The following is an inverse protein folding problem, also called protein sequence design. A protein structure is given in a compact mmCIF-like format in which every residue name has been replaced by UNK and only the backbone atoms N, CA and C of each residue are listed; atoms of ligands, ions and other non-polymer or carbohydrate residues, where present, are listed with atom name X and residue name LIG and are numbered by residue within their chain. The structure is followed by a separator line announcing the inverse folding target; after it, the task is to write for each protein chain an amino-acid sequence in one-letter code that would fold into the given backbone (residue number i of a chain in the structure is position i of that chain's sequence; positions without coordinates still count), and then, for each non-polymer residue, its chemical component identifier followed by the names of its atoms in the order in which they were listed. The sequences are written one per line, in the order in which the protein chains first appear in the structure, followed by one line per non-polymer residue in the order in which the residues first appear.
data_IF_625169229546
#
_entry.id   IF_625169229546
#
_cell.length_a   1.000
_cell.length_b   1.000
_cell.length_c   1.000
_cell.angle_alpha   90.00
_cell.angle_beta   90.00
_cell.angle_gamma   90.00
#
_symmetry.space_group_name_H-M   'P 1'
#
loop_
_entity.id
_entity.type
_entity.pdbx_description
1 polymer ?
#
# COMPACT_ATOMS: atom_id res chain seq x y z
N UNK A 1 46.88 32.32 30.04
CA UNK A 1 47.00 33.65 30.76
C UNK A 1 45.75 33.67 31.50
N UNK A 2 45.32 32.91 32.92
CA UNK A 2 45.48 33.25 34.08
C UNK A 2 45.84 31.87 34.83
N UNK A 3 46.68 32.13 35.76
CA UNK A 3 47.41 31.15 36.50
C UNK A 3 46.54 31.11 38.17
N UNK A 4 46.20 29.94 38.90
CA UNK A 4 46.65 29.84 39.91
C UNK A 4 45.65 28.50 40.48
N UNK A 5 46.51 26.83 40.74
CA UNK A 5 47.59 26.60 41.72
C UNK A 5 46.98 27.27 43.27
N UNK A 6 47.05 25.51 43.43
CA UNK A 6 47.05 25.30 45.12
C UNK A 6 46.47 23.35 45.18
N UNK A 7 47.49 22.65 45.33
CA UNK A 7 48.12 21.47 46.43
C UNK A 7 46.88 20.93 46.93
N UNK A 8 46.69 19.66 47.49
CA UNK A 8 48.03 18.81 47.98
C UNK A 8 48.42 17.63 48.25
N UNK A 9 48.59 16.99 48.34
CA UNK A 9 49.28 15.21 48.27
C UNK A 9 48.28 14.56 49.46
N UNK A 10 47.90 13.14 48.91
CA UNK A 10 48.03 11.87 49.65
C UNK A 10 48.31 10.50 49.17
N UNK A 11 49.55 10.15 49.12
CA UNK A 11 49.84 9.05 48.94
C UNK A 11 49.19 7.95 49.67
N UNK A 12 48.51 6.87 49.25
CA UNK A 12 47.98 5.63 50.40
C UNK A 12 47.87 5.03 49.22
N UNK A 13 49.63 3.74 49.32
CA UNK A 13 49.45 3.07 48.77
C UNK A 13 48.98 1.86 49.73
N UNK A 14 48.20 0.35 48.25
CA UNK A 14 47.64 -0.47 48.87
C UNK A 14 47.07 -1.16 47.90
N UNK A 15 47.99 -2.43 47.59
CA UNK A 15 47.77 -3.39 46.33
C UNK A 15 46.45 -4.19 46.87
N UNK A 16 45.63 -4.25 45.87
CA UNK A 16 44.71 -5.33 45.98
C UNK A 16 43.79 -5.48 44.51
N UNK A 17 44.62 -6.99 44.18
CA UNK A 17 43.38 -7.99 43.09
C UNK A 17 42.99 -7.56 42.26
N UNK A 18 43.39 -8.24 41.07
CA UNK A 18 43.10 -8.08 39.43
C UNK A 18 41.83 -8.91 39.25
N UNK A 19 41.05 -7.97 38.84
CA UNK A 19 39.87 -8.44 37.99
C UNK A 19 39.48 -8.19 36.19
N UNK A 20 39.55 -8.40 35.18
CA UNK A 20 39.30 -8.14 34.30
C UNK A 20 37.86 -7.87 34.29
N UNK A 21 37.26 -7.03 34.57
CA UNK A 21 35.40 -7.09 34.35
C UNK A 21 35.46 -6.80 32.97
N UNK A 22 35.27 -8.01 31.86
CA UNK A 22 34.78 -8.24 30.67
C UNK A 22 33.51 -7.17 30.76
N UNK A 23 33.41 -6.18 29.90
CA UNK A 23 32.55 -5.53 29.75
C UNK A 23 31.98 -5.77 28.51
N UNK A 24 30.99 -7.25 28.57
CA UNK A 24 30.01 -7.80 27.69
C UNK A 24 29.16 -6.66 27.16
N UNK A 25 29.40 -5.59 26.20
CA UNK A 25 28.50 -4.63 25.60
C UNK A 25 27.68 -5.83 24.75
N UNK A 26 26.25 -6.44 25.59
CA UNK A 26 25.21 -6.84 24.96
C UNK A 26 24.89 -5.69 24.03
N UNK A 27 24.99 -5.84 22.66
CA UNK A 27 24.15 -5.01 21.58
C UNK A 27 22.70 -5.93 21.79
N UNK A 28 22.53 -4.80 22.72
CA UNK A 28 20.79 -4.82 22.16
C UNK A 28 20.52 -4.46 20.53
N UNK A 29 20.31 -5.36 19.99
CA UNK A 29 19.09 -5.03 18.28
C UNK A 29 18.11 -4.55 19.30
N UNK A 30 17.94 -3.11 19.12
CA UNK A 30 16.93 -2.14 18.97
C UNK A 30 16.01 -2.68 18.31
N UNK A 31 15.41 -3.81 18.40
CA UNK A 31 13.79 -4.17 17.38
C UNK A 31 13.22 -2.68 17.78
N UNK A 32 13.04 -1.98 16.22
CA UNK A 32 12.64 -1.22 16.42
C UNK A 32 11.12 -1.48 16.52
N UNK A 33 10.57 -1.02 17.53
CA UNK A 33 8.71 -0.83 17.87
C UNK A 33 8.46 -0.91 16.97
N UNK A 34 7.69 -1.14 15.96
CA UNK A 34 6.73 -1.18 14.96
C UNK A 34 5.31 -0.10 15.37
N UNK A 35 5.17 1.03 14.72
CA UNK A 35 4.24 1.65 15.74
C UNK A 35 2.88 1.33 14.95
N UNK A 36 1.96 0.89 14.76
CA UNK A 36 0.61 0.66 14.32
C UNK A 36 0.10 2.17 13.95
N UNK A 37 0.52 3.18 13.94
CA UNK A 37 -0.35 4.06 13.76
C UNK A 37 0.67 4.77 12.30
N UNK A 38 1.62 3.82 11.86
CA UNK A 38 2.13 4.42 10.65
C UNK A 38 1.79 3.30 9.56
N UNK A 39 1.45 3.59 7.77
CA UNK A 39 1.36 2.77 6.95
C UNK A 39 2.97 1.90 6.62
N UNK A 40 2.29 0.69 5.89
CA UNK A 40 3.29 -0.17 5.68
C UNK A 40 4.07 0.42 5.33
N UNK A 41 3.74 1.39 4.14
CA UNK A 41 5.23 1.91 3.46
C UNK A 41 6.32 2.83 4.19
N UNK A 42 5.26 3.43 5.17
CA UNK A 42 6.34 4.22 6.41
C UNK A 42 7.18 3.42 6.94
N UNK A 43 6.39 2.07 7.46
CA UNK A 43 7.47 1.17 8.56
C UNK A 43 8.43 0.60 7.56
N UNK A 44 8.48 0.41 6.31
CA UNK A 44 9.33 -0.53 5.65
C UNK A 44 10.28 0.67 5.36
N UNK A 45 9.96 2.03 5.62
CA UNK A 45 11.08 2.59 5.10
C UNK A 45 11.69 3.01 6.29
N UNK A 46 11.31 3.31 7.51
CA UNK A 46 11.92 3.08 8.68
C UNK A 46 12.82 2.03 9.01
N UNK A 47 12.48 0.36 8.50
CA UNK A 47 13.07 -0.16 8.59
C UNK A 47 14.22 -0.06 7.83
N UNK A 48 14.17 0.06 6.48
CA UNK A 48 15.42 0.49 5.78
C UNK A 48 15.92 1.52 6.10
N UNK A 49 16.08 2.37 6.59
CA UNK A 49 17.44 3.31 7.68
C UNK A 49 18.36 2.86 7.87
N UNK A 50 17.99 1.61 8.85
CA UNK A 50 18.92 0.85 8.96
C UNK A 50 19.90 -0.27 8.60
N UNK A 51 18.80 -0.31 7.53
CA UNK A 51 19.51 -1.42 6.39
C UNK A 51 20.60 -1.70 5.69
N UNK A 52 21.08 -2.80 5.31
CA UNK A 52 22.14 -2.93 4.50
C UNK A 52 21.74 -2.10 3.24
N UNK A 53 23.10 -1.57 2.43
CA UNK A 53 23.23 -0.64 1.48
C UNK A 53 22.63 -1.11 0.59
N UNK A 54 22.81 -2.07 -0.06
CA UNK A 54 21.93 -2.64 -1.13
C UNK A 54 20.50 -2.67 -0.96
N UNK A 55 19.77 -2.66 0.13
CA UNK A 55 18.20 -2.97 0.52
C UNK A 55 18.08 -1.62 -0.19
N UNK A 56 18.65 -0.25 1.16
CA UNK A 56 18.24 1.07 0.66
C UNK A 56 18.33 1.32 -0.85
N UNK A 57 19.72 0.71 -1.70
CA UNK A 57 19.37 1.30 -2.98
C UNK A 57 18.72 0.50 -3.59
N UNK A 58 18.12 -0.49 -3.73
CA UNK A 58 17.09 -1.18 -4.29
C UNK A 58 15.76 -0.63 -4.65
N UNK A 59 15.71 -0.29 -2.56
CA UNK A 59 14.03 0.12 -2.71
C UNK A 59 13.77 1.35 -3.11
N UNK A 60 15.11 2.35 -3.40
CA UNK A 60 15.15 4.09 -3.44
C UNK A 60 15.72 3.76 -5.05
N UNK A 61 15.76 2.97 -5.77
CA UNK A 61 15.90 2.80 -7.16
C UNK A 61 14.29 2.46 -8.10
N UNK A 62 13.47 1.16 -7.21
CA UNK A 62 12.61 1.13 -7.52
C UNK A 62 11.39 2.33 -7.57
N UNK A 63 11.77 3.02 -6.35
CA UNK A 63 10.81 4.15 -5.70
C UNK A 63 10.86 5.58 -6.88
N UNK A 64 12.21 6.02 -7.29
CA UNK A 64 12.31 6.71 -8.48
C UNK A 64 12.10 6.25 -9.74
N UNK A 65 12.31 4.91 -10.01
CA UNK A 65 11.84 4.59 -11.62
C UNK A 65 10.20 4.70 -11.62
N UNK A 66 9.49 4.40 -10.58
CA UNK A 66 8.35 3.75 -10.49
C UNK A 66 7.42 5.85 -10.51
N UNK A 67 8.18 7.02 -9.83
CA UNK A 67 8.43 7.95 -9.43
C UNK A 67 8.57 8.66 -11.21
N UNK A 68 9.47 8.27 -11.67
CA UNK A 68 9.72 8.64 -13.00
C UNK A 68 8.34 8.69 -14.33
N UNK A 69 8.05 7.11 -14.01
CA UNK A 69 6.77 6.69 -14.85
C UNK A 69 5.51 7.60 -14.44
N UNK A 70 5.52 8.08 -12.79
CA UNK A 70 4.54 8.57 -12.86
C UNK A 70 4.11 10.09 -13.37
N UNK A 71 5.51 10.63 -13.07
CA UNK A 71 5.65 12.20 -13.16
C UNK A 71 5.75 12.38 -15.22
N UNK A 72 6.40 11.54 -16.16
CA UNK A 72 6.02 11.05 -17.07
C UNK A 72 4.48 10.82 -17.95
N UNK A 73 3.81 10.02 -17.24
CA UNK A 73 2.23 9.95 -17.79
C UNK A 73 1.67 11.39 -17.36
N UNK A 74 1.78 12.07 -16.37
CA UNK A 74 1.34 12.89 -16.14
C UNK A 74 1.44 14.63 -16.77
N UNK A 75 3.14 14.82 -17.22
CA UNK A 75 3.30 15.55 -18.41
C UNK A 75 2.49 14.97 -19.98
N UNK A 76 2.49 14.17 -19.97
CA UNK A 76 1.55 13.27 -20.98
C UNK A 76 0.01 13.89 -21.51
N UNK A 77 -0.39 13.65 -20.02
CA UNK A 77 -1.83 13.89 -19.79
C UNK A 77 -2.13 14.79 -19.99
N UNK A 78 -0.98 16.33 -19.51
CA UNK A 78 -1.55 17.85 -20.10
C UNK A 78 -1.61 17.94 -21.44
N UNK A 79 -0.47 17.57 -21.78
CA UNK A 79 -0.24 17.40 -23.30
C UNK A 79 -1.31 16.77 -24.25
N UNK A 80 -1.67 16.19 -23.93
CA UNK A 80 -3.22 15.06 -24.46
C UNK A 80 -4.49 16.29 -24.32
N UNK A 81 -4.33 16.77 -23.23
CA UNK A 81 -6.00 17.62 -22.57
C UNK A 81 -5.17 19.38 -23.57
N UNK A 82 -4.49 19.41 -23.86
CA UNK A 82 -4.16 20.72 -24.34
C UNK A 82 -4.56 20.68 -26.12
N UNK A 83 -4.05 19.44 -26.39
CA UNK A 83 -4.20 18.94 -27.83
C UNK A 83 -5.73 19.02 -27.89
N UNK A 84 -6.80 18.23 -27.15
CA UNK A 84 -8.16 18.03 -26.99
C UNK A 84 -8.49 19.73 -27.06
N UNK A 85 -8.41 20.47 -25.95
CA UNK A 85 -9.35 21.65 -25.86
C UNK A 85 -8.80 22.71 -26.27
N UNK A 86 -7.23 23.17 -26.38
CA UNK A 86 -6.95 24.09 -27.06
C UNK A 86 -6.63 25.22 -26.40
N UNK A 87 -7.39 25.47 -25.24
CA UNK A 87 -7.46 26.99 -24.72
C UNK A 87 -6.45 26.93 -23.41
N UNK A 88 -5.59 26.25 -22.88
CA UNK A 88 -4.70 26.71 -21.48
C UNK A 88 -3.63 26.50 -21.72
N UNK A 89 -2.43 27.59 -22.37
CA UNK A 89 -1.06 27.28 -22.91
C UNK A 89 -0.22 26.87 -21.41
N UNK A 90 -1.33 27.19 -19.97
CA UNK A 90 -0.15 26.78 -18.68
C UNK A 90 -0.20 25.63 -18.43
N UNK A 91 -1.27 24.52 -19.50
CA UNK A 91 -1.31 22.92 -19.79
C UNK A 91 0.43 22.76 -20.17
N UNK A 92 0.70 23.62 -21.66
CA UNK A 92 1.68 22.97 -22.04
C UNK A 92 2.81 23.61 -21.06
N UNK A 93 3.28 25.01 -20.49
CA UNK A 93 4.33 25.24 -19.54
C UNK A 93 4.48 24.34 -18.00
N UNK A 94 3.39 23.83 -17.45
CA UNK A 94 3.34 22.70 -16.28
C UNK A 94 4.07 21.39 -16.92
N UNK A 95 3.19 20.96 -18.15
CA UNK A 95 3.55 19.66 -18.52
C UNK A 95 5.26 20.07 -19.08
N UNK A 96 6.04 20.84 -19.46
CA UNK A 96 7.90 20.78 -19.52
C UNK A 96 7.90 21.14 -18.71
N UNK A 97 7.47 21.73 -16.91
CA UNK A 97 8.18 21.88 -16.03
C UNK A 97 8.20 20.53 -15.03
N UNK A 98 6.96 19.86 -15.68
CA UNK A 98 6.85 18.18 -15.11
C UNK A 98 8.23 17.73 -15.58
N UNK A 99 7.99 17.17 -17.35
CA UNK A 99 8.78 16.57 -18.07
C UNK A 99 10.22 17.11 -17.64
N UNK A 100 11.09 18.09 -16.85
CA UNK A 100 12.01 18.57 -16.44
C UNK A 100 12.47 17.77 -15.58
N UNK A 101 11.37 17.72 -14.44
CA UNK A 101 11.73 16.70 -13.27
C UNK A 101 11.98 15.34 -13.73
N UNK A 102 11.05 15.20 -14.63
CA UNK A 102 10.83 13.73 -14.50
C UNK A 102 12.29 13.18 -14.99
N UNK A 103 12.76 13.97 -16.25
CA UNK A 103 13.92 13.67 -16.55
C UNK A 103 15.18 13.25 -15.38
N UNK A 104 15.17 14.41 -14.75
CA UNK A 104 15.80 13.84 -13.55
C UNK A 104 16.23 12.76 -13.31
N UNK A 105 15.49 11.73 -12.15
CA UNK A 105 15.00 10.95 -11.94
C UNK A 105 15.97 9.59 -12.65
N UNK A 106 15.76 9.31 -13.65
CA UNK A 106 16.14 7.89 -14.06
C UNK A 106 18.27 8.20 -14.34
N UNK A 107 18.61 9.52 -13.72
CA UNK A 107 20.14 9.97 -13.80
C UNK A 107 20.30 9.77 -11.78
N UNK A 108 19.43 10.07 -11.33
CA UNK A 108 19.77 9.45 -9.64
C UNK A 108 19.31 8.04 -9.92
N UNK A 109 18.59 7.02 -10.20
CA UNK A 109 18.92 5.64 -10.49
C UNK A 109 19.99 5.05 -11.57
N UNK A 110 20.59 6.17 -12.11
CA UNK A 110 21.75 5.38 -12.27
C UNK A 110 23.03 5.64 -11.46
N UNK A 111 23.29 7.00 -10.65
CA UNK A 111 23.60 6.96 -9.48
C UNK A 111 23.55 6.11 -7.98
N UNK A 112 22.67 5.07 -8.22
CA UNK A 112 22.56 4.38 -7.18
C UNK A 112 22.86 3.12 -7.37
N UNK A 113 22.88 2.66 -8.87
CA UNK A 113 23.80 1.58 -9.68
C UNK A 113 24.91 1.30 -9.56
N UNK A 114 25.31 2.81 -10.17
CA UNK A 114 27.20 2.77 -9.66
C UNK A 114 27.33 2.92 -8.53
N UNK A 115 26.68 2.52 -7.73
CA UNK A 115 27.45 2.21 -5.89
C UNK A 115 27.15 3.42 -5.03
N UNK A 116 26.54 4.39 -5.41
CA UNK A 116 26.76 5.95 -4.25
C UNK A 116 25.29 5.45 -3.17
N UNK A 117 26.10 6.07 -2.30
CA UNK A 117 25.45 5.98 -1.04
C UNK A 117 23.82 6.53 -1.12
N UNK A 118 23.24 5.56 -0.55
CA UNK A 118 21.56 6.00 -0.52
C UNK A 118 21.02 6.09 0.84
N UNK A 119 20.48 7.37 1.16
CA UNK A 119 20.25 7.34 2.62
C UNK A 119 18.57 7.74 2.34
N UNK A 120 17.79 6.99 2.92
CA UNK A 120 16.08 7.28 2.84
C UNK A 120 15.77 7.51 4.27
N UNK A 121 15.05 8.61 4.66
CA UNK A 121 14.46 9.32 5.84
C UNK A 121 12.97 9.84 5.46
N UNK A 122 12.56 10.06 6.70
CA UNK A 122 10.86 10.33 6.56
C UNK A 122 10.94 11.40 7.36
N UNK A 123 10.54 12.69 6.16
CA UNK A 123 10.34 13.92 6.85
C UNK A 123 9.05 14.42 6.95
N UNK A 124 8.69 14.59 8.54
CA UNK A 124 7.07 14.65 8.93
C UNK A 124 6.35 15.48 8.16
N UNK A 125 6.28 15.97 7.36
CA UNK A 125 5.33 16.82 6.72
C UNK A 125 5.58 16.98 4.90
N UNK A 126 6.82 15.88 4.86
CA UNK A 126 6.83 16.03 3.33
C UNK A 126 7.26 14.62 3.08
N UNK A 127 6.62 13.92 3.75
CA UNK A 127 6.49 11.89 3.28
C UNK A 127 8.02 11.41 3.29
N UNK A 128 8.65 10.67 2.27
CA UNK A 128 9.92 9.96 2.43
C UNK A 128 10.61 10.72 1.27
N UNK A 129 12.12 10.70 1.97
CA UNK A 129 12.61 11.72 1.26
C UNK A 129 13.89 10.74 0.83
N UNK A 130 14.60 10.33 -0.60
CA UNK A 130 15.26 9.52 -1.01
C UNK A 130 16.60 10.60 -1.25
N UNK A 131 17.77 10.50 -0.22
CA UNK A 131 19.01 10.87 -0.51
C UNK A 131 20.20 10.19 -1.34
N UNK A 132 20.87 10.55 -2.22
CA UNK A 132 21.90 9.86 -3.48
C UNK A 132 22.97 11.26 -4.07
N UNK A 133 23.89 10.51 -3.86
CA UNK A 133 25.28 11.42 -4.32
C UNK A 133 24.91 13.59 -4.14
N UNK A 134 24.80 13.45 -2.81
CA UNK A 134 24.05 14.96 -2.59
C UNK A 134 22.79 15.78 -3.10
N UNK A 135 21.93 14.52 -4.40
CA UNK A 135 20.59 15.46 -4.64
C UNK A 135 19.93 14.74 -3.66
N UNK A 136 18.46 15.45 -3.14
CA UNK A 136 17.88 15.04 -2.50
C UNK A 136 16.09 15.18 -3.01
N UNK A 137 15.91 13.88 -3.09
CA UNK A 137 14.35 13.89 -4.01
C UNK A 137 13.38 13.39 -3.23
N UNK A 138 12.08 13.93 -3.06
CA UNK A 138 10.87 13.73 -2.71
C UNK A 138 10.03 12.56 -3.23
N UNK A 139 9.50 11.34 -2.32
CA UNK A 139 8.95 10.20 -2.51
C UNK A 139 7.38 10.37 -3.17
N UNK A 140 6.88 12.35 -3.99
CA UNK A 140 5.24 12.61 -3.74
C UNK A 140 4.99 12.25 -5.22
N UNK A 141 3.56 11.93 -5.18
CA UNK A 141 2.93 11.85 -6.16
C UNK A 141 2.05 12.59 -6.42
N UNK A 142 2.02 13.42 -8.01
CA UNK A 142 1.79 14.64 -8.17
C UNK A 142 0.22 14.90 -7.99
N UNK A 143 -0.52 13.79 -7.60
CA UNK A 143 -1.70 13.66 -7.08
C UNK A 143 -1.64 13.40 -6.07
N UNK A 144 -2.13 14.22 -4.95
CA UNK A 144 -2.67 13.68 -3.49
C UNK A 144 -3.21 12.73 -3.62
N UNK A 145 -4.54 12.09 -3.89
CA UNK A 145 -5.32 11.38 -3.79
C UNK A 145 -4.67 9.98 -4.74
N UNK A 146 -3.65 9.96 -5.42
CA UNK A 146 -2.78 8.54 -5.88
C UNK A 146 -1.85 8.20 -5.10
N UNK A 147 -1.21 9.34 -3.80
CA UNK A 147 0.00 9.13 -3.00
C UNK A 147 -0.01 7.11 -2.85
N UNK A 148 -1.16 6.77 -1.96
CA UNK A 148 -1.37 5.41 -1.27
C UNK A 148 -1.10 4.33 -2.09
N UNK A 149 -1.54 4.65 -3.64
CA UNK A 149 -1.69 3.66 -4.98
C UNK A 149 -0.08 3.80 -5.47
N UNK A 150 0.51 4.78 -5.43
CA UNK A 150 2.44 5.28 -5.20
C UNK A 150 3.00 4.25 -4.44
N UNK A 151 2.70 4.22 -3.30
CA UNK A 151 3.53 3.77 -2.24
C UNK A 151 2.97 2.27 -2.26
N UNK A 152 2.16 1.63 -2.11
CA UNK A 152 1.69 0.23 -2.43
C UNK A 152 2.10 -0.38 -3.84
N UNK A 153 2.54 0.14 -4.96
CA UNK A 153 3.16 -0.41 -5.99
C UNK A 153 4.47 -0.54 -6.02
N UNK A 154 5.10 0.86 -5.43
CA UNK A 154 6.77 0.70 -4.87
C UNK A 154 7.07 -0.75 -4.05
N UNK A 155 5.64 -0.73 -2.76
CA UNK A 155 5.97 -1.89 -1.95
C UNK A 155 6.42 -3.05 -2.61
N UNK A 156 4.87 -3.12 -3.18
CA UNK A 156 4.66 -4.84 -4.46
C UNK A 156 5.98 -5.08 -5.57
N UNK A 157 6.66 -4.58 -5.46
CA UNK A 157 7.63 -4.20 -6.88
C UNK A 157 8.71 -4.83 -5.89
N UNK A 158 9.02 -3.88 -4.96
CA UNK A 158 10.11 -4.23 -3.62
C UNK A 158 10.00 -5.90 -3.28
N UNK A 159 8.90 -6.07 -2.36
CA UNK A 159 8.55 -6.99 -1.85
C UNK A 159 8.27 -8.53 -2.65
N UNK A 160 8.47 -8.37 -3.83
CA UNK A 160 8.42 -9.55 -5.43
C UNK A 160 10.11 -9.87 -4.91
N UNK A 161 10.86 -9.48 -4.67
CA UNK A 161 12.36 -9.10 -5.01
C UNK A 161 13.13 -9.87 -3.41
N UNK A 162 12.22 -8.74 -2.60
CA UNK A 162 12.98 -8.94 -1.37
C UNK A 162 11.92 -9.78 -0.22
N UNK A 163 12.48 -10.24 0.53
CA UNK A 163 11.66 -11.14 1.68
C UNK A 163 10.91 -9.81 3.03
N UNK A 164 9.74 -9.42 2.55
CA UNK A 164 9.06 -8.32 3.35
C UNK A 164 8.31 -8.76 4.45
N UNK A 165 8.32 -9.92 5.39
CA UNK A 165 7.54 -10.71 6.23
C UNK A 165 8.24 -9.93 7.49
N UNK A 166 10.03 -9.71 7.04
CA UNK A 166 10.72 -9.48 8.35
C UNK A 166 10.50 -8.02 9.19
N UNK A 167 9.82 -7.11 7.43
CA UNK A 167 8.92 -5.43 8.24
C UNK A 167 7.65 -5.57 8.33
N UNK A 168 6.81 -6.85 9.00
CA UNK A 168 5.42 -6.88 9.04
C UNK A 168 6.02 -7.23 10.71
N UNK A 169 4.81 -6.58 11.68
CA UNK A 169 5.22 -6.74 13.19
C UNK A 169 4.00 -7.89 13.21
N UNK A 170 4.52 -8.96 13.81
CA UNK A 170 3.93 -9.86 14.47
C UNK A 170 3.72 -11.32 13.71
N UNK A 171 3.42 -12.51 13.68
CA UNK A 171 2.98 -13.83 13.35
C UNK A 171 1.43 -13.33 13.06
N UNK A 172 1.10 -12.57 12.41
CA UNK A 172 -0.62 -13.02 11.92
C UNK A 172 -0.83 -14.84 11.59
N UNK A 173 -1.08 -15.30 12.37
CA UNK A 173 -1.46 -16.84 11.99
C UNK A 173 -2.76 -16.83 10.83
N UNK A 174 -2.77 -17.55 9.81
CA UNK A 174 -3.64 -16.97 9.02
C UNK A 174 -3.84 -17.91 7.72
N UNK A 175 -4.92 -18.33 7.84
CA UNK A 175 -5.10 -20.10 6.85
C UNK A 175 -4.88 -19.87 4.72
N UNK A 176 -4.24 -20.45 4.57
CA UNK A 176 -3.55 -20.19 2.77
C UNK A 176 -4.26 -19.10 1.76
N UNK A 177 -4.06 -17.98 1.99
CA UNK A 177 -4.80 -17.11 0.84
C UNK A 177 -4.42 -17.84 -0.34
N UNK A 178 -5.46 -18.33 -1.47
CA UNK A 178 -5.96 -18.71 -2.71
C UNK A 178 -4.80 -17.43 -3.38
N UNK A 179 -3.95 -18.41 -3.78
CA UNK A 179 -2.94 -17.71 -5.12
C UNK A 179 -3.43 -17.67 -6.64
N UNK A 180 -4.40 -18.49 -6.67
CA UNK A 180 -5.63 -18.04 -7.49
C UNK A 180 -6.57 -18.96 -7.45
N UNK A 181 -7.95 -18.07 -7.65
CA UNK A 181 -9.33 -18.69 -7.07
C UNK A 181 -9.62 -19.62 -8.36
N UNK A 182 -10.44 -21.02 -8.19
CA UNK A 182 -10.69 -21.14 -9.16
C UNK A 182 -11.88 -20.62 -10.38
N UNK A 183 -12.40 -20.77 -11.37
CA UNK A 183 -13.67 -20.17 -12.08
C UNK A 183 -15.07 -19.97 -11.15
N UNK A 184 -15.27 -18.92 -11.08
CA UNK A 184 -16.52 -18.63 -10.06
C UNK A 184 -17.64 -18.77 -10.68
N UNK A 185 -18.62 -20.16 -10.81
CA UNK A 185 -19.02 -20.67 -10.49
C UNK A 185 -20.68 -20.51 -10.05
N UNK A 186 -21.19 -19.45 -10.21
CA UNK A 186 -22.52 -19.36 -9.23
C UNK A 186 -23.59 -20.29 -9.58
N UNK A 187 -24.38 -20.64 -8.52
CA UNK A 187 -25.48 -21.63 -8.70
C UNK A 187 -26.60 -21.15 -8.60
N UNK A 188 -27.52 -21.75 -10.04
CA UNK A 188 -28.76 -20.62 -9.81
C UNK A 188 -29.93 -21.57 -9.81
N UNK A 189 -31.27 -20.75 -9.05
CA UNK A 189 -32.11 -21.48 -8.64
C UNK A 189 -32.99 -20.38 -9.52
N UNK A 190 -34.54 -20.81 -9.79
CA UNK A 190 -35.76 -20.43 -10.26
C UNK A 190 -37.02 -20.66 -9.35
N UNK A 191 -37.46 -19.47 -9.64
CA UNK A 191 -39.36 -19.39 -8.87
C UNK A 191 -39.69 -18.26 -9.27
N UNK A 192 -41.08 -18.41 -8.73
CA UNK A 192 -41.59 -17.53 -8.88
C UNK A 192 -41.99 -16.46 -9.02
N UNK A 193 -41.24 -15.86 -7.62
CA UNK A 193 -40.43 -14.56 -7.01
C UNK A 193 -39.09 -13.90 -7.91
N UNK A 194 -38.81 -15.12 -9.03
CA UNK A 194 -37.53 -14.71 -9.74
C UNK A 194 -36.66 -15.44 -9.91
N UNK A 195 -35.28 -14.68 -9.90
CA UNK A 195 -33.64 -15.80 -10.20
C UNK A 195 -33.32 -15.72 -9.00
N UNK A 196 -32.23 -16.59 -8.63
CA UNK A 196 -31.51 -16.55 -7.44
C UNK A 196 -30.07 -17.19 -8.07
N UNK A 197 -28.74 -16.12 -7.71
CA UNK A 197 -27.65 -16.85 -8.09
C UNK A 197 -27.14 -17.06 -6.33
N UNK A 198 -25.99 -18.16 -5.90
CA UNK A 198 -25.23 -18.36 -4.94
C UNK A 198 -24.10 -18.85 -5.21
N UNK A 199 -22.96 -18.46 -4.45
CA UNK A 199 -21.21 -18.83 -4.63
C UNK A 199 -20.73 -18.63 -3.17
N UNK A 200 -20.74 -19.57 -2.98
CA UNK A 200 -19.75 -19.71 -1.27
C UNK A 200 -20.31 -19.08 -0.41
N UNK A 201 -21.58 -19.02 0.20
CA UNK A 201 -22.17 -18.05 1.23
C UNK A 201 -22.42 -16.95 1.01
N UNK A 202 -22.70 -16.58 -0.30
CA UNK A 202 -23.22 -15.28 -1.31
C UNK A 202 -24.04 -15.35 -2.22
N UNK A 203 -25.36 -14.33 -1.80
CA UNK A 203 -26.39 -14.99 -2.26
C UNK A 203 -27.27 -14.07 -2.89
N UNK A 204 -27.24 -12.99 -4.24
CA UNK A 204 -28.49 -12.32 -5.18
C UNK A 204 -29.25 -12.46 -5.47
N UNK A 205 -30.80 -11.74 -5.12
CA UNK A 205 -32.25 -12.14 -5.04
C UNK A 205 -32.06 -10.80 -6.22
N UNK A 206 -33.19 -11.72 -7.44
CA UNK A 206 -33.32 -11.36 -8.55
C UNK A 206 -34.90 -10.72 -8.44
N UNK A 207 -35.66 -9.81 -9.09
CA UNK A 207 -37.01 -10.30 -8.64
C UNK A 207 -37.99 -10.31 -10.36
N UNK A 208 -37.45 -10.67 -11.03
CA UNK A 208 -37.88 -11.13 -12.40
C UNK A 208 -37.26 -12.83 -12.41
N UNK A 209 -37.71 -13.15 -14.08
CA UNK A 209 -36.49 -14.27 -14.63
C UNK A 209 -36.20 -13.78 -15.98
N UNK A 210 -36.36 -12.28 -16.23
CA UNK A 210 -35.81 -11.17 -17.66
C UNK A 210 -34.68 -11.07 -17.57
N UNK A 211 -33.55 -11.31 -18.87
CA UNK A 211 -32.60 -10.53 -19.09
C UNK A 211 -31.60 -11.61 -18.59
N UNK A 212 -31.86 -12.99 -18.18
CA UNK A 212 -30.52 -13.71 -17.50
C UNK A 212 -29.42 -13.83 -18.05
N UNK A 213 -29.07 -13.40 -19.29
CA UNK A 213 -27.87 -13.33 -20.09
C UNK A 213 -26.91 -12.09 -19.25
N UNK A 214 -27.72 -11.24 -19.17
CA UNK A 214 -27.19 -9.85 -18.33
C UNK A 214 -26.82 -10.08 -16.86
N UNK A 215 -27.76 -11.40 -16.03
CA UNK A 215 -27.77 -11.30 -14.63
C UNK A 215 -27.17 -12.13 -14.32
N UNK A 216 -26.20 -12.98 -14.83
CA UNK A 216 -25.81 -14.16 -15.37
C UNK A 216 -24.15 -13.87 -15.15
N UNK A 217 -24.05 -12.67 -16.11
CA UNK A 217 -22.75 -11.38 -16.08
C UNK A 217 -22.46 -10.87 -14.93
N UNK A 218 -23.78 -10.71 -14.67
CA UNK A 218 -23.33 -9.45 -13.49
C UNK A 218 -23.07 -10.30 -11.89
N UNK A 219 -23.67 -11.71 -11.71
CA UNK A 219 -23.38 -12.26 -10.67
C UNK A 219 -21.94 -12.91 -10.74
N UNK A 220 -21.74 -13.37 -11.74
CA UNK A 220 -20.32 -13.73 -11.69
C UNK A 220 -19.49 -12.47 -11.82
N UNK A 221 -19.33 -11.56 -11.95
CA UNK A 221 -18.66 -10.02 -12.04
C UNK A 221 -18.79 -9.58 -10.49
N UNK A 222 -19.96 -9.36 -9.73
CA UNK A 222 -20.37 -9.04 -8.18
C UNK A 222 -19.04 -10.15 -7.22
N UNK A 223 -19.42 -11.35 -7.70
CA UNK A 223 -18.83 -12.44 -6.97
C UNK A 223 -17.12 -12.61 -7.15
N UNK A 224 -16.85 -12.20 -8.51
CA UNK A 224 -15.40 -12.03 -8.66
C UNK A 224 -14.74 -10.44 -7.85
N UNK A 225 -15.43 -9.20 -8.00
CA UNK A 225 -14.98 -8.06 -7.40
C UNK A 225 -14.54 -8.45 -5.73
N UNK A 226 -15.92 -9.28 -5.12
CA UNK A 226 -16.22 -9.16 -3.66
C UNK A 226 -14.97 -10.28 -3.38
N UNK A 227 -14.44 -11.88 -4.00
CA UNK A 227 -13.71 -12.15 -3.44
C UNK A 227 -12.19 -11.81 -3.84
N UNK A 228 -12.04 -10.73 -4.71
CA UNK A 228 -10.73 -10.51 -4.95
C UNK A 228 -10.44 -9.61 -3.93
N UNK A 229 -11.81 -8.55 -3.41
CA UNK A 229 -11.90 -8.15 -2.50
C UNK A 229 -11.23 -8.62 -1.33
N UNK A 230 -11.84 -9.95 -0.59
CA UNK A 230 -11.73 -10.59 0.37
C UNK A 230 -10.46 -10.82 0.77
N UNK A 231 -9.78 -11.60 -0.44
CA UNK A 231 -8.40 -11.90 -0.64
C UNK A 231 -6.94 -10.84 -0.53
N UNK A 232 -7.37 -9.60 -1.23
CA UNK A 232 -6.69 -8.47 -0.92
C UNK A 232 -6.56 -8.16 0.40
N UNK A 233 -7.76 -8.11 1.12
CA UNK A 233 -7.96 -7.68 2.29
C UNK A 233 -7.40 -8.63 3.66
N UNK A 234 -7.35 -9.63 3.41
CA UNK A 234 -6.59 -10.83 3.95
C UNK A 234 -4.93 -11.09 3.76
N UNK A 235 -4.88 -10.49 2.40
CA UNK A 235 -3.42 -10.23 2.36
C UNK A 235 -2.73 -9.16 2.72
N UNK A 236 -3.54 -7.51 2.77
CA UNK A 236 -2.81 -6.49 3.80
C UNK A 236 -3.09 -6.74 5.47
N UNK A 237 -3.80 -7.68 5.93
CA UNK A 237 -4.48 -8.29 7.13
C UNK A 237 -2.64 -8.70 7.67
N UNK A 238 -2.29 -9.49 6.50
CA UNK A 238 -1.42 -10.92 6.72
C UNK A 238 -0.08 -10.04 7.32
N UNK A 239 0.08 -9.00 6.24
CA UNK A 239 1.09 -7.62 6.46
C UNK A 239 1.38 -6.32 7.12
N UNK A 240 -0.32 -7.09 8.69
CA UNK A 240 -0.06 -6.17 9.59
C UNK A 240 -0.70 -4.53 9.64
N UNK A 241 -1.40 -4.78 8.11
CA UNK A 241 -2.42 -3.61 7.99
C UNK A 241 -3.51 -3.88 8.74
N UNK A 242 -3.57 -2.56 9.77
CA UNK A 242 -4.91 -2.58 10.49
C UNK A 242 -5.76 -1.91 9.56
N UNK A 243 -7.26 -2.75 9.24
CA UNK A 243 -8.45 -2.80 8.91
C UNK A 243 -9.68 -1.56 9.52
N UNK A 244 -9.80 -0.48 9.07
CA UNK A 244 -10.62 0.47 9.97
C UNK A 244 -12.05 0.40 8.93
N UNK A 245 -12.32 -0.71 9.43
CA UNK A 245 -14.23 -1.25 8.71
C UNK A 245 -14.52 -0.16 8.25
N UNK A 246 -15.04 1.29 9.11
CA UNK A 246 -15.43 2.31 8.95
C UNK A 246 -15.25 3.38 7.78
N UNK A 247 -13.79 2.91 7.71
CA UNK A 247 -13.21 3.99 6.37
C UNK A 247 -13.49 3.66 4.97
N UNK A 248 -13.32 2.22 4.75
CA UNK A 248 -13.83 1.47 3.64
C UNK A 248 -13.92 2.44 2.78
N UNK A 249 -13.83 2.82 1.40
CA UNK A 249 -13.83 3.63 0.43
C UNK A 249 -13.45 3.12 -0.73
N UNK A 250 -14.11 3.53 -1.86
CA UNK A 250 -13.47 2.90 -3.34
C UNK A 250 -13.40 4.29 -3.84
N UNK A 251 -12.31 4.21 -4.73
CA UNK A 251 -11.92 5.32 -5.52
C UNK A 251 -11.63 4.67 -6.84
N UNK A 252 -12.34 5.45 -7.91
CA UNK A 252 -11.62 4.96 -9.32
C UNK A 252 -10.28 5.94 -9.45
N UNK A 253 -8.99 4.79 -10.22
CA UNK A 253 -7.95 5.56 -10.67
C UNK A 253 -7.80 6.10 -11.84
N UNK A 254 -7.80 7.47 -11.88
CA UNK A 254 -8.00 7.89 -13.03
C UNK A 254 -7.11 7.15 -14.21
N UNK A 255 -8.07 6.85 -15.48
CA UNK A 255 -7.25 6.73 -16.90
C UNK A 255 -6.76 4.85 -16.81
N UNK A 256 -7.12 4.43 -15.15
CA UNK A 256 -6.77 3.07 -15.43
C UNK A 256 -8.07 1.92 -14.93
N UNK A 257 -8.34 0.81 -15.18
CA UNK A 257 -9.54 -0.01 -14.63
C UNK A 257 -9.26 -0.34 -13.42
N UNK A 258 -8.48 -0.28 -12.49
CA UNK A 258 -8.24 -0.80 -10.77
C UNK A 258 -8.45 0.71 -10.21
N UNK A 259 -9.34 0.47 -9.32
CA UNK A 259 -9.94 1.24 -8.12
C UNK A 259 -9.38 0.73 -6.83
N UNK A 260 -8.73 1.68 -6.24
CA UNK A 260 -8.14 1.80 -4.77
C UNK A 260 -9.27 2.13 -4.15
N UNK A 261 -9.13 0.83 -3.00
CA UNK A 261 -9.67 0.59 -1.79
C UNK A 261 -9.19 1.14 -0.29
N UNK A 262 -9.32 2.05 0.33
CA UNK A 262 -8.70 2.70 1.54
C UNK A 262 -9.10 1.70 2.38
N UNK A 263 -8.14 1.64 3.33
CA UNK A 263 -7.95 0.07 4.50
C UNK A 263 -8.43 0.91 5.78
N UNK A 264 -7.22 1.77 5.49
CA UNK A 264 -7.49 3.30 7.41
C UNK A 264 -6.73 4.55 6.56
N UNK A 265 -6.95 4.69 7.66
CA UNK A 265 -6.74 6.68 7.95
C UNK A 265 -5.28 6.82 8.11
N UNK A 266 -3.87 6.14 8.20
CA UNK A 266 -2.65 5.87 8.20
C UNK A 266 -2.29 5.86 6.07
N UNK A 267 -3.15 5.73 5.91
CA UNK A 267 -2.81 5.58 3.98
C UNK A 267 -2.30 3.86 3.10
N UNK A 268 -3.04 3.13 3.97
CA UNK A 268 -2.76 1.44 3.30
C UNK A 268 -4.37 1.59 2.30
N UNK A 269 -3.88 1.17 1.33
CA UNK A 269 -5.26 0.78 0.49
C UNK A 269 -4.88 -0.42 -0.10
N UNK A 270 -5.59 -1.47 -0.75
CA UNK A 270 -6.06 -2.15 -1.83
C UNK A 270 -6.00 -1.80 -3.04
N UNK A 271 -5.73 -2.74 -4.42
CA UNK A 271 -5.70 -2.11 -5.80
C UNK A 271 -6.43 -3.10 -6.31
N UNK A 272 -7.70 -3.32 -6.94
CA UNK A 272 -8.29 -4.31 -7.73
C UNK A 272 -9.35 -3.62 -8.90
N UNK A 273 -9.60 -4.49 -9.67
CA UNK A 273 -10.42 -3.87 -10.85
C UNK A 273 -12.12 -4.28 -10.43
N UNK A 274 -12.79 -3.08 -9.61
CA UNK A 274 -13.79 -3.24 -8.93
C UNK A 274 -14.89 -2.68 -9.20
N UNK A 275 -15.42 -2.31 -10.40
CA UNK A 275 -16.30 -1.89 -11.46
C UNK A 275 -17.87 -1.35 -10.67
N UNK A 276 -18.13 -2.48 -10.58
CA UNK A 276 -19.61 -2.95 -9.85
C UNK A 276 -19.37 -2.45 -8.61
N UNK A 277 -18.39 -3.17 -7.81
CA UNK A 277 -18.22 -2.38 -6.26
C UNK A 277 -18.42 -0.69 -5.93
N UNK A 278 -17.45 0.04 -7.20
CA UNK A 278 -17.07 1.18 -6.90
C UNK A 278 -19.15 1.98 -7.81
N UNK A 279 -19.26 0.79 -8.79
CA UNK A 279 -20.46 1.98 -9.57
C UNK A 279 -21.70 1.56 -8.62
N UNK A 280 -21.90 0.59 -7.80
CA UNK A 280 -23.25 0.10 -7.11
C UNK A 280 -23.37 1.36 -5.60
N UNK A 281 -24.56 2.20 -5.61
CA UNK A 281 -24.67 2.53 -4.42
C UNK A 281 -24.68 1.90 -3.09
N UNK A 282 -24.13 2.43 -1.68
CA UNK A 282 -24.41 1.32 -0.75
C UNK A 282 -24.33 -0.48 -0.81
N UNK A 283 -23.36 -1.04 -1.81
CA UNK A 283 -22.96 -1.89 -2.36
C UNK A 283 -22.05 -2.39 -0.99
N UNK A 284 -20.83 -1.43 -0.97
CA UNK A 284 -19.67 -1.85 -0.28
C UNK A 284 -19.84 -1.65 1.31
N UNK A 285 -21.10 -0.67 1.96
CA UNK A 285 -21.58 -1.00 3.25
C UNK A 285 -22.47 -2.22 3.87
N UNK A 286 -23.20 -2.53 2.23
CA UNK A 286 -23.56 -3.90 2.18
C UNK A 286 -23.28 -5.05 2.60
N UNK A 287 -21.58 -4.87 1.81
CA UNK A 287 -20.81 -5.91 1.87
C UNK A 287 -20.11 -6.13 3.26
N UNK A 288 -19.58 -5.04 3.77
CA UNK A 288 -19.00 -4.89 4.95
C UNK A 288 -18.96 -6.07 5.85
N UNK A 289 -19.91 -6.34 6.59
CA UNK A 289 -19.86 -7.35 7.55
C UNK A 289 -19.88 -8.56 7.34
N UNK A 290 -19.23 -8.94 5.81
CA UNK A 290 -19.57 -10.37 5.27
C UNK A 290 -17.99 -10.28 5.17
N UNK A 291 -16.98 -9.21 4.81
CA UNK A 291 -15.97 -8.66 4.47
C UNK A 291 -15.44 -9.22 5.88
N UNK A 292 -15.70 -8.52 7.00
CA UNK A 292 -15.52 -8.44 8.59
C UNK A 292 -15.63 -10.17 8.92
N UNK A 293 -16.48 -10.51 8.25
CA UNK A 293 -16.55 -11.91 9.07
C UNK A 293 -15.87 -12.78 8.12
N UNK A 294 -15.31 -12.86 7.13
CA UNK A 294 -14.53 -13.53 6.31
C UNK A 294 -13.10 -13.58 6.88
N UNK A 295 -12.24 -12.08 7.46
CA UNK A 295 -11.27 -12.01 7.75
C UNK A 295 -10.99 -12.34 9.32
N UNK A 296 -12.38 -12.42 10.53
CA UNK A 296 -12.25 -13.02 11.68
C UNK A 296 -12.57 -14.97 11.44
N UNK A 297 -12.61 -15.06 13.10
CA UNK A 297 -12.99 -16.82 13.05
C UNK A 297 -13.99 -17.28 12.59
N UNK A 298 -14.92 -16.33 11.82
CA UNK A 298 -16.52 -17.10 11.74
C UNK A 298 -16.20 -17.99 10.40
N UNK A 299 -16.67 -19.27 10.98
CA UNK A 299 -16.80 -20.08 9.82
C UNK A 299 -18.37 -19.84 9.35
N UNK A 300 -17.98 -19.67 7.67
CA UNK A 300 -18.38 -19.01 6.85
C UNK A 300 -19.71 -18.24 6.98
N UNK A 301 -18.61 -16.58 6.69
CA UNK A 301 -20.16 -16.00 7.03
C UNK A 301 -20.98 -16.08 5.45
N UNK A 302 -22.19 -15.42 5.76
CA UNK A 302 -23.12 -15.31 4.51
C UNK A 302 -23.60 -13.89 4.27
N UNK A 303 -23.68 -13.94 2.88
CA UNK A 303 -24.18 -12.41 2.65
C UNK A 303 -25.75 -12.78 1.39
N UNK A 304 -26.25 -11.90 2.16
CA UNK A 304 -27.53 -12.13 1.41
C UNK A 304 -28.06 -9.97 0.48
N UNK A 305 -27.79 -10.29 -0.67
CA UNK A 305 -28.40 -9.16 -1.69
C UNK A 305 -29.56 -9.18 -2.56
N UNK A 306 -30.05 -8.23 -2.49
CA UNK A 306 -31.39 -7.73 -3.48
C UNK A 306 -31.19 -6.66 -4.10
N UNK A 307 -30.96 -7.57 -5.77
CA UNK A 307 -30.70 -6.54 -7.13
C UNK A 307 -31.36 -5.55 -7.11
N UNK A 308 -32.71 -4.89 -6.38
CA UNK A 308 -32.81 -3.47 -6.63
C UNK A 308 -32.38 -2.63 -5.92
N UNK A 309 -31.75 -3.14 -4.70
CA UNK A 309 -31.03 -2.07 -3.79
C UNK A 309 -30.03 -1.64 -4.26
N UNK A 310 -29.63 -1.98 -5.57
CA UNK A 310 -28.21 -1.60 -6.28
C UNK A 310 -28.59 -0.77 -7.51
N UNK A 311 -29.61 -0.93 -7.88
CA UNK A 311 -30.08 -0.57 -9.08
C UNK A 311 -29.91 -1.00 -10.22
N UNK A 312 -29.91 -2.78 -10.15
CA UNK A 312 -29.59 -3.71 -11.91
C UNK A 312 -30.75 -3.69 -11.60
N UNK A 313 -32.11 -3.73 -11.71
CA UNK A 313 -33.32 -3.89 -11.79
C UNK A 313 -33.85 -2.57 -12.86
#
# INVERSE_FOLDING_TARGET
MLYLRSKENAVITGYLLLLPAVLLLVTSAVFAQVDPSESRFVRTVNYLHAAPAALRAEFAALALERLHHVYSAEAELARDEFARNGEDSDLLRWSAAVEQFAAKLPLSVEEIRAGNEVALRIAAQEGVVVQVAGRVLLLVHPRPGQQAAFERDVLNLFCARQPCDQFTPGTVASEPIPVSRGDIRPQWRFSGDGARCSFSGVTVKFGSNARMAQRRSLCVQLMNELFTLADEIAWQHRHAVEIEWDRLHIEASPRRPDHSVTLNRVGDSALLVAPLLYGSPGLLAAVRPWLRGRLGDKAEPSLALTASDHGWE
#
